data_IF_528719598993
#
_entry.id   IF_528719598993
#
_cell.length_a   1.000
_cell.length_b   1.000
_cell.length_c   1.000
_cell.angle_alpha   90.00
_cell.angle_beta   90.00
_cell.angle_gamma   90.00
#
_symmetry.space_group_name_H-M   'P 1'
#
loop_
_entity.id
_entity.type
_entity.pdbx_description
1 polymer ?
#
# COMPACT_ATOMS: atom_id res chain seq x y z
N UNK A 1 -10.83 15.42 31.62
CA UNK A 1 -10.12 14.70 30.84
C UNK A 1 -11.17 14.54 29.36
N UNK A 2 -10.41 14.98 28.52
CA UNK A 2 -11.10 15.40 27.53
C UNK A 2 -9.47 16.07 26.16
N UNK A 3 -8.32 15.39 26.21
CA UNK A 3 -7.61 15.81 25.17
C UNK A 3 -6.62 14.62 24.79
N UNK A 4 -7.20 12.95 24.82
CA UNK A 4 -6.39 11.91 23.62
C UNK A 4 -7.14 11.80 22.63
N UNK A 5 -8.00 12.41 22.38
CA UNK A 5 -8.91 11.84 20.99
C UNK A 5 -8.02 12.45 19.92
N UNK A 6 -7.93 13.82 19.90
CA UNK A 6 -7.34 14.80 18.67
C UNK A 6 -5.63 14.23 18.44
N UNK A 7 -5.05 14.47 19.83
CA UNK A 7 -3.71 13.50 19.58
C UNK A 7 -3.71 12.39 18.46
N UNK A 8 -4.60 11.18 19.29
CA UNK A 8 -4.34 9.92 18.07
C UNK A 8 -5.07 10.36 16.60
N UNK A 9 -6.10 11.33 16.55
CA UNK A 9 -6.39 11.77 15.34
C UNK A 9 -5.22 11.87 14.15
N UNK A 10 -4.16 13.17 14.38
CA UNK A 10 -3.27 13.53 13.81
C UNK A 10 -2.33 12.38 13.38
N UNK A 11 -2.00 11.41 14.66
CA UNK A 11 -0.96 10.67 14.99
C UNK A 11 -1.73 9.60 13.22
N UNK A 12 -2.52 9.31 13.52
CA UNK A 12 -3.16 8.35 12.49
C UNK A 12 -3.10 8.63 11.03
N UNK A 13 -3.48 10.04 10.77
CA UNK A 13 -3.65 10.49 9.59
C UNK A 13 -2.18 10.33 8.67
N UNK A 14 -1.10 11.10 10.13
CA UNK A 14 -0.04 10.98 9.40
C UNK A 14 0.64 9.62 9.06
N UNK A 15 0.59 8.66 10.06
CA UNK A 15 1.02 6.74 9.64
C UNK A 15 0.10 6.33 8.44
N UNK A 16 -1.11 7.15 8.31
CA UNK A 16 -1.76 6.40 7.11
C UNK A 16 -0.91 6.93 5.62
N UNK A 17 -0.75 8.62 5.78
CA UNK A 17 0.06 8.86 4.69
C UNK A 17 1.63 8.22 4.27
N UNK A 18 2.12 8.33 5.45
CA UNK A 18 3.70 7.41 5.42
C UNK A 18 3.25 5.81 4.77
N UNK A 19 2.13 5.32 5.33
CA UNK A 19 2.21 3.76 4.76
C UNK A 19 2.05 3.93 3.28
N UNK A 20 1.05 5.24 3.06
CA UNK A 20 0.64 5.32 1.10
C UNK A 20 2.12 5.52 0.59
N UNK A 21 2.86 6.32 0.99
CA UNK A 21 4.22 6.58 0.54
C UNK A 21 4.86 5.51 0.54
N UNK A 22 5.40 4.73 1.43
CA UNK A 22 5.95 3.22 1.28
C UNK A 22 5.19 2.32 0.16
N UNK A 23 4.01 2.48 0.61
CA UNK A 23 3.15 1.44 -0.55
C UNK A 23 3.33 1.83 -2.21
N UNK A 24 3.24 3.55 -2.05
CA UNK A 24 4.52 3.46 -3.50
C UNK A 24 5.66 3.52 -3.94
N UNK A 25 6.29 3.50 -3.13
CA UNK A 25 7.43 3.47 -3.60
C UNK A 25 7.67 1.57 -3.84
N UNK A 26 6.82 0.77 -2.92
CA UNK A 26 7.62 -0.69 -3.15
C UNK A 26 6.61 -0.61 -5.03
N UNK A 27 5.35 -0.36 -5.08
CA UNK A 27 4.83 -0.34 -6.42
C UNK A 27 5.70 -0.15 -7.47
N UNK A 28 6.84 0.97 -7.26
CA UNK A 28 7.83 1.49 -8.70
C UNK A 28 8.84 0.63 -8.46
N UNK A 29 9.16 -0.08 -7.09
CA UNK A 29 10.05 -0.72 -6.99
C UNK A 29 9.98 -2.09 -7.95
N UNK A 30 8.71 -3.02 -7.52
CA UNK A 30 8.54 -3.97 -8.39
C UNK A 30 8.52 -3.94 -9.88
N UNK A 31 8.12 -3.29 -10.18
CA UNK A 31 7.67 -2.63 -11.31
C UNK A 31 9.08 -2.27 -11.90
N UNK A 32 9.62 -1.82 -11.57
CA UNK A 32 11.25 -1.77 -11.62
C UNK A 32 12.16 -2.98 -11.80
N UNK A 33 11.44 -4.02 -11.14
CA UNK A 33 12.41 -4.70 -11.11
C UNK A 33 12.01 -6.10 -12.04
N UNK A 34 10.31 -5.65 -12.58
CA UNK A 34 9.99 -6.16 -13.65
C UNK A 34 10.58 -6.11 -14.93
N UNK A 35 10.65 -5.01 -15.38
CA UNK A 35 11.44 -3.99 -15.78
C UNK A 35 12.49 -4.30 -16.30
N UNK A 36 13.46 -4.72 -15.49
CA UNK A 36 14.82 -5.42 -15.76
C UNK A 36 15.01 -6.73 -16.31
N UNK A 37 14.17 -7.76 -15.56
CA UNK A 37 13.64 -9.00 -15.96
C UNK A 37 13.85 -8.87 -17.56
N UNK A 38 12.57 -8.20 -17.91
CA UNK A 38 11.85 -8.35 -19.20
C UNK A 38 13.38 -7.69 -20.48
N UNK A 39 13.73 -6.96 -19.35
CA UNK A 39 15.22 -6.63 -20.48
C UNK A 39 16.17 -7.76 -20.52
N UNK A 40 16.75 -8.67 -19.05
CA UNK A 40 17.67 -9.18 -19.51
C UNK A 40 16.86 -10.57 -20.22
N UNK A 41 15.71 -10.71 -19.95
CA UNK A 41 15.20 -12.26 -21.16
C UNK A 41 15.34 -11.93 -22.58
N UNK A 42 15.21 -10.73 -23.22
CA UNK A 42 15.85 -10.29 -24.38
C UNK A 42 17.48 -10.81 -24.38
N UNK A 43 18.31 -11.13 -23.82
CA UNK A 43 19.82 -11.06 -23.66
C UNK A 43 19.83 -12.39 -23.37
N UNK A 44 18.78 -13.41 -22.86
CA UNK A 44 19.17 -14.93 -23.15
C UNK A 44 18.73 -15.02 -24.00
N UNK A 45 19.42 -16.17 -24.69
CA UNK A 45 19.95 -16.77 -25.43
C UNK A 45 19.50 -18.12 -25.54
N UNK A 46 18.98 -19.19 -26.08
CA UNK A 46 19.66 -20.77 -25.64
C UNK A 46 18.77 -21.75 -24.60
N UNK A 47 19.74 -22.95 -25.01
CA UNK A 47 18.81 -23.41 -23.12
C UNK A 47 18.42 -23.04 -22.09
N UNK A 48 19.10 -22.22 -22.00
CA UNK A 48 19.15 -21.04 -19.98
C UNK A 48 17.44 -20.64 -20.70
N UNK A 49 17.18 -20.14 -21.45
CA UNK A 49 15.89 -19.39 -22.09
C UNK A 49 14.55 -19.56 -21.12
N UNK A 50 14.40 -21.07 -21.13
CA UNK A 50 13.38 -21.18 -20.59
C UNK A 50 13.29 -21.56 -19.12
N UNK A 51 14.36 -21.00 -18.58
CA UNK A 51 14.42 -21.18 -16.95
C UNK A 51 14.48 -19.77 -16.44
N UNK A 52 14.96 -18.75 -17.53
CA UNK A 52 14.43 -17.68 -17.54
C UNK A 52 13.47 -16.96 -17.62
N UNK A 53 12.40 -17.29 -18.11
CA UNK A 53 10.86 -17.41 -19.04
C UNK A 53 9.93 -17.69 -17.68
N UNK A 54 10.84 -18.80 -17.01
CA UNK A 54 9.91 -19.44 -16.06
C UNK A 54 10.14 -18.07 -15.04
N UNK A 55 11.28 -17.84 -14.55
CA UNK A 55 11.53 -16.83 -13.34
C UNK A 55 10.85 -15.64 -13.31
N UNK A 56 10.57 -15.07 -14.77
CA UNK A 56 10.06 -13.88 -14.95
C UNK A 56 8.54 -14.41 -14.86
N UNK A 57 7.79 -15.49 -15.16
CA UNK A 57 6.59 -15.65 -14.84
C UNK A 57 6.06 -16.02 -13.65
N UNK A 58 7.46 -16.24 -12.60
CA UNK A 58 7.19 -16.27 -11.10
C UNK A 58 6.91 -14.87 -10.57
N UNK A 59 7.94 -14.00 -11.19
CA UNK A 59 8.13 -12.73 -10.69
C UNK A 59 6.77 -12.08 -10.73
N UNK A 60 6.46 -12.65 -12.20
CA UNK A 60 5.35 -11.56 -12.57
C UNK A 60 3.70 -11.79 -11.29
N UNK A 61 3.49 -13.05 -11.02
CA UNK A 61 2.95 -13.87 -9.57
C UNK A 61 3.10 -12.92 -9.01
N UNK A 62 4.75 -13.13 -8.12
CA UNK A 62 4.38 -11.88 -7.00
C UNK A 62 4.13 -10.94 -7.14
N UNK A 63 4.65 -9.85 -7.80
CA UNK A 63 3.92 -8.64 -8.45
C UNK A 63 2.73 -8.54 -8.31
N UNK A 64 1.70 -9.37 -8.59
CA UNK A 64 0.11 -8.93 -8.49
C UNK A 64 -0.26 -9.65 -7.26
N UNK A 65 0.67 -10.02 -6.08
CA UNK A 65 0.47 -10.74 -4.47
C UNK A 65 0.82 -9.72 -3.84
N UNK A 66 1.59 -8.73 -4.23
CA UNK A 66 2.41 -7.41 -3.31
C UNK A 66 1.17 -6.57 -3.81
N UNK A 67 0.74 -6.21 -5.01
CA UNK A 67 -0.19 -5.39 -5.32
C UNK A 67 -1.72 -5.29 -4.95
N UNK A 68 -2.00 -6.68 -5.00
CA UNK A 68 -3.21 -7.11 -3.74
C UNK A 68 -2.96 -6.85 -2.15
N UNK A 69 -1.35 -7.06 -2.03
CA UNK A 69 -1.48 -6.55 0.00
C UNK A 69 -1.38 -5.16 -0.29
N UNK A 70 -0.87 -4.37 -1.09
CA UNK A 70 -1.11 -3.36 -1.00
C UNK A 70 -2.16 -2.54 -1.54
N UNK A 71 -3.13 -2.44 -2.02
CA UNK A 71 -4.68 -2.38 -2.17
C UNK A 71 -5.25 -2.76 -0.74
N UNK A 72 -5.06 -3.60 -0.61
CA UNK A 72 -5.84 -4.11 1.15
C UNK A 72 -5.32 -3.27 2.13
N UNK A 73 -4.21 -2.93 2.25
CA UNK A 73 -3.23 -1.83 3.49
C UNK A 73 -4.13 -0.60 2.85
N UNK A 74 -4.06 0.25 1.56
CA UNK A 74 -4.73 0.94 1.45
C UNK A 74 -6.43 0.92 1.99
N UNK A 75 -7.10 0.28 1.81
CA UNK A 75 -8.48 0.13 1.51
C UNK A 75 -8.33 0.07 3.41
N UNK A 76 -7.35 -1.04 4.06
CA UNK A 76 -8.12 -0.68 5.60
C UNK A 76 -7.57 0.83 6.45
N UNK A 77 -7.04 1.44 5.97
CA UNK A 77 -6.25 2.37 6.20
C UNK A 77 -7.25 3.78 6.13
N UNK A 78 -8.25 3.54 4.59
CA UNK A 78 -9.29 4.07 4.59
C UNK A 78 -10.33 4.20 5.12
N UNK A 79 -10.25 3.08 5.20
CA UNK A 79 -12.02 2.66 6.40
C UNK A 79 -11.47 2.99 7.90
N UNK A 80 -9.92 3.11 9.06
CA UNK A 80 -9.84 3.55 9.49
C UNK A 80 -10.18 4.87 9.46
N UNK A 81 -9.77 5.84 8.54
CA UNK A 81 -9.73 7.48 8.55
C UNK A 81 -11.21 7.52 8.74
N UNK A 82 -11.93 7.04 7.73
CA UNK A 82 -13.36 7.65 7.68
C UNK A 82 -14.29 7.07 9.34
N UNK A 83 -13.99 5.87 9.77
CA UNK A 83 -14.72 5.58 10.75
C UNK A 83 -14.18 6.72 11.82
N UNK A 84 -13.14 7.42 12.10
CA UNK A 84 -12.80 8.48 12.82
C UNK A 84 -13.37 9.46 12.26
N UNK A 85 -13.39 10.11 11.32
CA UNK A 85 -14.29 11.29 11.08
C UNK A 85 -15.61 11.12 11.39
N UNK A 86 -16.30 10.00 11.62
CA UNK A 86 -17.69 9.94 11.64
C UNK A 86 -17.48 10.21 13.15
N UNK A 87 -16.90 9.12 13.93
CA UNK A 87 -16.78 9.45 15.60
C UNK A 87 -16.16 10.83 15.90
N UNK A 88 -15.48 11.69 15.46
CA UNK A 88 -15.10 13.32 15.86
C UNK A 88 -16.43 13.89 15.25
N UNK A 89 -17.39 13.88 14.02
CA UNK A 89 -18.43 14.70 14.14
C UNK A 89 -19.58 14.26 14.83
N UNK A 90 -19.94 12.97 15.33
CA UNK A 90 -20.61 12.44 16.44
C UNK A 90 -20.37 13.32 17.80
N UNK A 91 -18.88 13.06 18.45
CA UNK A 91 -18.36 13.39 19.51
C UNK A 91 -18.85 15.80 19.63
N UNK A 92 -18.22 15.85 18.53
CA UNK A 92 -18.71 17.10 18.38
C UNK A 92 -19.91 17.65 18.44
N UNK A 93 -20.73 16.60 17.70
CA UNK A 93 -22.48 17.27 18.34
C UNK A 93 -22.75 17.28 19.18
N UNK A 94 -22.94 16.07 20.11
CA UNK A 94 -22.84 16.19 21.49
C UNK A 94 -22.50 17.00 22.45
N UNK A 95 -21.02 17.40 22.12
CA UNK A 95 -20.86 18.42 22.89
C UNK A 95 -21.04 20.14 22.48
N UNK A 96 -21.70 20.10 21.39
CA UNK A 96 -22.34 21.25 20.90
C UNK A 96 -23.40 21.35 21.29
N UNK A 97 -24.18 20.36 21.51
CA UNK A 97 -26.07 20.32 21.62
C UNK A 97 -25.93 20.55 23.87
N UNK A 98 -24.47 20.73 24.55
CA UNK A 98 -24.93 21.74 26.06
C UNK A 98 -24.17 22.66 25.79
#
# INVERSE_FOLDING_TARGET
MGTNFSVSTDALATSSSDVMGISADIESSVSAMMGRLTALQSEWSGSAAASFQQLAADWRSTQQVVKTSLDEIAQALRAASQTYDEAEAASRAMMGGR
#
